data_IF_093581164102
#
_entry.id   IF_093581164102
#
_cell.length_a   1.000
_cell.length_b   1.000
_cell.length_c   1.000
_cell.angle_alpha   90.00
_cell.angle_beta   90.00
_cell.angle_gamma   90.00
#
_symmetry.space_group_name_H-M   'P 1'
#
loop_
_entity.id
_entity.type
_entity.pdbx_description
1 polymer ?
#
# COMPACT_ATOMS: atom_id res chain seq x y z
N UNK A 1 9.04 20.62 25.36
CA UNK A 1 7.13 21.59 25.87
C UNK A 1 6.24 20.01 25.38
N UNK A 2 6.56 19.37 26.34
CA UNK A 2 5.07 18.19 25.84
C UNK A 2 4.38 18.33 27.39
N UNK A 3 2.99 18.08 26.55
CA UNK A 3 1.79 18.00 27.83
C UNK A 3 0.90 17.81 26.88
N UNK A 4 0.38 16.27 26.43
CA UNK A 4 -0.47 15.93 25.79
C UNK A 4 -0.90 14.63 25.54
N UNK A 5 -0.59 13.65 26.35
CA UNK A 5 -1.02 12.23 26.99
C UNK A 5 -1.80 12.32 27.73
N UNK A 6 -3.21 12.15 27.66
CA UNK A 6 -4.20 12.28 29.35
C UNK A 6 -5.12 10.74 29.06
N UNK A 7 -4.70 9.90 29.98
CA UNK A 7 -6.04 9.21 30.68
C UNK A 7 -7.34 9.68 31.00
N UNK A 8 -7.92 8.32 30.96
CA UNK A 8 -9.50 8.47 31.92
C UNK A 8 -10.23 7.33 32.03
N UNK A 9 -10.45 6.71 32.72
CA UNK A 9 -10.76 5.42 33.01
C UNK A 9 -12.22 5.45 34.06
N UNK A 10 -13.33 5.34 33.52
CA UNK A 10 -14.51 4.85 34.33
C UNK A 10 -15.75 4.72 33.63
N UNK A 11 -16.08 4.07 32.91
CA UNK A 11 -17.52 3.90 32.19
C UNK A 11 -18.22 2.41 31.59
N UNK A 12 -17.47 1.29 33.26
CA UNK A 12 -17.53 0.11 32.60
C UNK A 12 -18.37 -0.44 33.48
N UNK A 13 -19.91 -1.09 33.27
CA UNK A 13 -19.88 -2.49 33.01
C UNK A 13 -20.91 -3.17 31.91
N UNK A 14 -21.68 -2.31 31.58
CA UNK A 14 -22.54 -3.11 30.45
C UNK A 14 -22.52 -2.29 29.03
N UNK A 15 -21.71 -1.66 28.27
CA UNK A 15 -21.20 -1.17 27.65
C UNK A 15 -19.81 -2.35 27.22
N UNK A 16 -19.87 -3.31 27.67
CA UNK A 16 -18.26 -4.27 27.87
C UNK A 16 -18.91 -5.61 27.18
N UNK A 17 -20.13 -6.06 27.34
CA UNK A 17 -20.08 -7.37 26.57
C UNK A 17 -20.67 -7.29 25.20
N UNK A 18 -20.71 -6.07 24.70
CA UNK A 18 -21.28 -5.81 23.70
C UNK A 18 -19.69 -5.63 22.87
N UNK A 19 -19.46 -4.34 22.85
CA UNK A 19 -17.97 -3.95 23.03
C UNK A 19 -17.15 -5.51 22.81
N UNK A 20 -16.97 -6.35 23.26
CA UNK A 20 -16.55 -7.08 23.12
C UNK A 20 -16.44 -8.28 21.94
N UNK A 21 -17.84 -8.84 21.76
CA UNK A 21 -18.08 -9.45 20.81
C UNK A 21 -17.96 -8.75 19.09
N UNK A 22 -18.06 -7.03 18.69
CA UNK A 22 -17.72 -6.28 17.96
C UNK A 22 -16.22 -6.28 17.54
N UNK A 23 -15.52 -6.56 18.72
CA UNK A 23 -14.08 -6.23 18.88
C UNK A 23 -13.18 -7.46 18.23
N UNK A 24 -13.84 -8.99 18.62
CA UNK A 24 -13.69 -9.78 18.38
C UNK A 24 -14.46 -10.53 16.89
N UNK A 25 -14.70 -9.82 16.39
CA UNK A 25 -15.41 -9.90 14.74
C UNK A 25 -14.51 -9.14 14.23
N UNK A 26 -13.83 -7.65 15.03
CA UNK A 26 -12.84 -7.30 13.93
C UNK A 26 -11.34 -7.31 13.92
N UNK A 27 -11.24 -8.27 14.73
CA UNK A 27 -10.18 -9.07 15.19
C UNK A 27 -9.95 -10.14 14.05
N UNK A 28 -10.81 -10.72 13.65
CA UNK A 28 -11.48 -12.05 12.86
C UNK A 28 -11.02 -11.48 11.02
N UNK A 29 -11.28 -10.23 10.96
CA UNK A 29 -11.34 -9.52 9.19
C UNK A 29 -10.25 -8.33 9.23
N UNK A 30 -9.32 -8.19 9.73
CA UNK A 30 -8.18 -7.86 9.48
C UNK A 30 -7.32 -8.96 9.20
N UNK A 31 -7.46 -9.81 8.09
CA UNK A 31 -6.92 -9.94 6.75
C UNK A 31 -5.08 -9.65 6.86
N UNK A 32 -4.39 -10.10 7.53
CA UNK A 32 -2.77 -10.12 7.10
C UNK A 32 -2.69 -9.50 5.84
N UNK A 33 -2.29 -8.29 6.28
CA UNK A 33 -1.42 -7.79 5.02
C UNK A 33 -0.65 -8.00 4.09
N UNK A 34 -1.45 -8.53 2.73
CA UNK A 34 -0.50 -9.28 1.75
C UNK A 34 0.25 -8.26 1.10
N UNK A 35 1.43 -8.38 2.07
CA UNK A 35 2.79 -8.03 1.13
C UNK A 35 2.80 -8.41 -0.29
N UNK A 36 2.80 -7.92 -1.24
CA UNK A 36 3.62 -8.76 -3.28
C UNK A 36 4.22 -8.04 -2.73
N UNK A 37 5.45 -8.95 -3.09
CA UNK A 37 6.71 -8.88 -3.49
C UNK A 37 6.30 -8.08 -5.01
N UNK A 38 7.16 -7.51 -5.68
CA UNK A 38 7.36 -6.73 -6.96
C UNK A 38 6.90 -7.84 -7.81
N UNK A 39 7.82 -8.81 -8.01
CA UNK A 39 7.66 -9.83 -9.03
C UNK A 39 6.24 -10.95 -9.00
N UNK A 40 5.79 -11.24 -8.17
CA UNK A 40 4.44 -11.68 -7.73
C UNK A 40 3.12 -10.40 -8.44
N UNK A 41 3.47 -9.44 -7.86
CA UNK A 41 2.62 -8.17 -8.70
C UNK A 41 2.95 -8.41 -10.44
N UNK A 42 4.23 -8.25 -10.77
CA UNK A 42 4.52 -8.44 -12.39
C UNK A 42 3.64 -9.66 -12.93
N UNK A 43 3.57 -10.92 -12.11
CA UNK A 43 3.27 -12.34 -12.36
C UNK A 43 1.40 -11.89 -12.46
N UNK A 44 1.14 -11.11 -11.64
CA UNK A 44 -0.51 -10.81 -11.82
C UNK A 44 -1.24 -9.96 -13.32
N UNK A 45 -2.38 -10.46 -13.91
CA UNK A 45 -2.74 -9.97 -15.05
C UNK A 45 -3.15 -8.64 -14.97
N UNK A 46 -2.61 -7.73 -15.31
CA UNK A 46 -2.90 -6.26 -15.22
C UNK A 46 -4.12 -6.43 -16.99
N UNK A 47 -4.81 -5.83 -16.48
CA UNK A 47 -6.18 -5.08 -18.00
C UNK A 47 -5.94 -3.99 -18.38
N UNK A 48 -5.84 -3.51 -19.61
CA UNK A 48 -6.24 -2.04 -20.11
C UNK A 48 -7.28 -2.45 -20.86
N UNK A 49 -8.41 -1.33 -21.08
CA UNK A 49 -9.43 -1.17 -21.92
C UNK A 49 -8.95 -0.37 -23.27
N UNK A 50 -8.42 -0.46 -24.65
CA UNK A 50 -8.55 -0.28 -25.85
C UNK A 50 -9.83 0.06 -26.19
N UNK A 51 -9.74 0.11 -27.78
CA UNK A 51 -10.91 0.15 -28.91
C UNK A 51 -11.70 -0.81 -28.92
N UNK A 52 -11.04 -2.15 -28.99
CA UNK A 52 -10.96 -3.90 -29.00
C UNK A 52 -11.77 -4.16 -27.60
N UNK A 53 -11.27 -3.54 -26.50
CA UNK A 53 -11.93 -4.66 -25.54
C UNK A 53 -10.51 -4.92 -24.60
N UNK A 54 -11.19 -5.48 -23.75
CA UNK A 54 -9.96 -5.49 -22.44
C UNK A 54 -8.63 -6.32 -23.28
N UNK A 55 -7.38 -5.73 -22.91
CA UNK A 55 -6.30 -6.07 -23.57
C UNK A 55 -5.43 -6.80 -22.04
N UNK A 56 -4.35 -7.46 -22.63
CA UNK A 56 -3.50 -8.19 -21.00
C UNK A 56 -2.56 -7.14 -21.50
N UNK A 57 -1.94 -6.69 -20.34
CA UNK A 57 -1.14 -6.10 -20.69
C UNK A 57 0.34 -6.15 -19.34
N UNK A 58 1.53 -6.05 -20.23
CA UNK A 58 3.25 -6.75 -19.79
C UNK A 58 3.78 -5.64 -18.98
N UNK A 59 3.79 -5.51 -17.90
CA UNK A 59 4.37 -4.39 -16.89
C UNK A 59 5.67 -4.69 -17.04
N UNK A 60 6.49 -3.34 -17.55
CA UNK A 60 7.74 -3.32 -17.08
C UNK A 60 8.18 -2.41 -16.16
N UNK A 61 9.42 -3.25 -15.29
CA UNK A 61 10.01 -1.84 -13.74
C UNK A 61 11.51 -1.75 -14.04
N UNK A 62 11.55 -0.21 -14.36
CA UNK A 62 12.64 0.03 -14.28
C UNK A 62 13.15 0.49 -13.24
N UNK A 63 15.05 -0.04 -12.91
CA UNK A 63 15.68 -0.03 -11.85
C UNK A 63 14.96 -0.42 -10.58
N UNK A 64 13.96 -1.15 -10.57
CA UNK A 64 13.63 -2.26 -9.36
C UNK A 64 14.29 -3.38 -8.70
N UNK A 65 14.39 -3.78 -7.42
CA UNK A 65 15.50 -5.02 -7.15
C UNK A 65 14.51 -6.26 -6.66
N UNK A 66 14.20 -7.35 -6.30
CA UNK A 66 13.64 -8.01 -6.10
C UNK A 66 13.35 -7.80 -4.68
N UNK A 67 13.88 -7.14 -3.73
CA UNK A 67 13.75 -7.11 -2.33
C UNK A 67 12.54 -5.91 -1.97
N UNK A 68 11.95 -5.56 -2.76
CA UNK A 68 11.35 -4.66 -2.82
C UNK A 68 9.75 -5.20 -2.52
N UNK A 69 8.79 -4.86 -1.21
CA UNK A 69 7.54 -4.79 -1.27
C UNK A 69 6.63 -3.86 -1.52
N UNK A 70 5.39 -4.31 -2.79
CA UNK A 70 4.59 -3.18 -2.59
C UNK A 70 3.67 -2.84 -1.27
N UNK A 71 3.88 -2.14 -0.77
CA UNK A 71 2.48 -1.33 0.46
C UNK A 71 1.29 -0.67 0.19
N UNK A 72 1.22 0.18 -0.78
CA UNK A 72 0.51 0.68 -1.02
C UNK A 72 0.33 1.18 -3.06
N UNK A 73 -0.59 1.69 -3.41
CA UNK A 73 -1.20 1.77 -4.97
C UNK A 73 -1.56 3.33 -4.94
N UNK A 74 -1.59 3.75 -5.60
CA UNK A 74 -2.36 5.69 -5.19
C UNK A 74 -2.57 6.62 -6.50
N UNK A 75 -2.62 7.25 -6.90
CA UNK A 75 -1.90 8.54 -7.73
C UNK A 75 -1.35 9.38 -7.44
N UNK A 76 0.05 9.17 -7.03
CA UNK A 76 0.99 10.05 -6.49
C UNK A 76 1.74 11.46 -7.53
N UNK A 77 1.41 11.68 -8.49
CA UNK A 77 1.59 13.15 -9.56
C UNK A 77 0.00 13.51 -10.24
N UNK A 78 -0.65 12.61 -9.37
CA UNK A 78 -1.92 13.96 -9.93
C UNK A 78 -2.46 13.47 -11.61
N UNK A 79 -1.83 12.41 -12.40
CA UNK A 79 -1.84 12.16 -13.65
C UNK A 79 -3.22 10.80 -14.05
N UNK A 80 -3.78 10.60 -12.51
CA UNK A 80 -5.06 9.63 -12.87
C UNK A 80 -4.78 8.24 -13.53
N UNK A 81 -3.57 7.89 -13.17
CA UNK A 81 -2.96 6.48 -13.08
C UNK A 81 -2.13 6.11 -11.78
N UNK A 82 -2.60 4.80 -11.49
CA UNK A 82 -2.60 4.21 -10.25
C UNK A 82 -0.81 4.19 -10.47
N UNK A 83 -0.08 4.26 -9.57
CA UNK A 83 1.24 4.47 -9.00
C UNK A 83 1.23 3.36 -8.22
N UNK A 84 2.76 3.00 -7.73
CA UNK A 84 3.17 2.17 -6.71
C UNK A 84 4.35 2.41 -5.62
N UNK A 85 3.66 2.14 -4.18
CA UNK A 85 4.95 2.74 -3.42
C UNK A 85 5.26 1.33 -2.71
N UNK A 86 6.66 1.30 -2.86
CA UNK A 86 7.11 0.16 -2.37
C UNK A 86 8.10 0.32 -1.20
N UNK A 87 8.54 -0.40 -0.16
CA UNK A 87 9.50 -0.53 0.92
C UNK A 87 10.19 -1.63 0.97
N UNK A 88 11.71 -0.95 0.71
CA UNK A 88 13.09 -2.47 1.19
C UNK A 88 12.62 -3.54 2.03
N UNK A 89 12.75 -4.47 2.57
CA UNK A 89 12.87 -5.42 3.44
C UNK A 89 13.42 -5.40 4.38
N UNK A 90 13.93 -4.34 4.56
CA UNK A 90 14.90 -3.41 5.59
C UNK A 90 13.67 -2.19 6.47
N UNK A 91 12.85 -2.56 5.84
CA UNK A 91 11.79 -0.96 6.18
C UNK A 91 12.04 0.57 6.21
N UNK A 92 13.58 0.58 5.51
CA UNK A 92 14.41 1.48 6.06
C UNK A 92 14.10 2.62 4.60
N UNK A 93 13.40 2.64 3.59
CA UNK A 93 13.05 3.31 2.70
C UNK A 93 12.10 2.78 2.05
N UNK A 94 11.11 4.16 1.53
CA UNK A 94 10.00 3.84 0.74
C UNK A 94 10.48 4.44 -0.68
N UNK A 95 9.60 3.98 -1.82
CA UNK A 95 9.96 4.36 -3.25
C UNK A 95 9.12 4.60 -3.64
N UNK A 96 8.65 5.36 -4.28
CA UNK A 96 7.34 5.53 -5.42
C UNK A 96 7.50 5.41 -7.10
N UNK A 97 6.95 4.59 -7.73
CA UNK A 97 6.82 4.40 -8.54
C UNK A 97 5.62 4.63 -9.49
N UNK A 98 5.82 5.44 -10.33
CA UNK A 98 5.34 6.54 -11.34
C UNK A 98 4.68 5.56 -12.84
N UNK A 99 3.15 5.52 -13.15
CA UNK A 99 3.06 4.59 -14.50
C UNK A 99 2.89 5.96 -15.25
N UNK A 100 3.99 5.33 -16.44
CA UNK A 100 3.57 6.01 -17.79
C UNK A 100 2.86 5.51 -18.53
N UNK A 101 1.65 6.04 -18.76
CA UNK A 101 1.15 5.57 -19.83
C UNK A 101 0.85 5.28 -21.21
N UNK A 102 2.11 6.40 -21.45
CA UNK A 102 2.85 6.50 -22.71
C UNK A 102 3.98 5.56 -23.11
N UNK A 103 4.44 5.09 -22.10
CA UNK A 103 5.65 4.30 -22.28
C UNK A 103 5.17 1.70 -22.22
N UNK A 104 3.93 2.29 -21.16
CA UNK A 104 3.40 1.34 -20.71
C UNK A 104 4.39 0.79 -19.22
N UNK A 105 4.81 1.76 -18.83
CA UNK A 105 6.35 1.17 -17.52
C UNK A 105 6.00 1.88 -16.57
N UNK A 106 6.41 1.46 -15.38
CA UNK A 106 6.55 2.38 -14.08
C UNK A 106 7.82 2.64 -14.15
N UNK A 107 8.31 3.82 -14.03
CA UNK A 107 9.31 4.98 -13.31
C UNK A 107 9.66 5.71 -12.26
N UNK A 108 10.91 5.32 -11.62
CA UNK A 108 11.18 5.51 -10.68
C UNK A 108 11.03 7.09 -10.71
N UNK A 109 10.06 7.86 -9.37
CA UNK A 109 9.57 9.40 -8.74
C UNK A 109 10.42 9.55 -7.82
N UNK A 110 10.33 9.15 -6.93
CA UNK A 110 10.87 9.61 -5.55
C UNK A 110 11.20 8.39 -4.66
N UNK A 111 12.27 9.01 -3.40
CA UNK A 111 12.35 8.14 -2.82
C UNK A 111 12.29 8.76 -1.20
N UNK A 112 11.35 8.23 -0.02
CA UNK A 112 11.28 8.73 1.20
C UNK A 112 11.82 8.01 2.29
N UNK A 113 12.16 8.39 3.36
CA UNK A 113 12.61 7.88 4.30
C UNK A 113 11.60 8.19 5.84
N UNK A 114 11.65 7.18 6.54
CA UNK A 114 10.66 7.60 7.71
C UNK A 114 11.67 8.37 8.77
N UNK A 115 11.16 9.63 9.02
CA UNK A 115 11.66 10.50 10.23
C UNK A 115 11.14 9.72 11.16
N UNK A 116 12.24 9.31 12.46
CA UNK A 116 12.00 8.90 13.35
C UNK A 116 12.30 10.49 14.07
N UNK A 117 11.09 10.06 14.87
CA UNK A 117 10.50 11.13 16.55
C UNK A 117 11.68 10.55 17.35
#
# INVERSE_FOLDING_TARGET
>A
NMKHCRSERQLLWTIHLFALLVVLASFAHAKEDQKVTINEFNNKIFWEKDKQGMVELELFFSNVTDSMLIVAVADMDGDKYTDIITINQERSAFRVFLYNSKLKQFIFGEREFPVSC
#
